data_IF_780114437006
#
_entry.id   IF_780114437006
#
_cell.length_a   1.000
_cell.length_b   1.000
_cell.length_c   1.000
_cell.angle_alpha   90.00
_cell.angle_beta   90.00
_cell.angle_gamma   90.00
#
_symmetry.space_group_name_H-M   'P 1'
#
loop_
_entity.id
_entity.type
_entity.pdbx_description
1 polymer ?
#
# COMPACT_ATOMS: atom_id res chain seq x y z
N UNK A 1 -7.46 8.40 -24.85
CA UNK A 1 -8.42 6.80 -24.22
C UNK A 1 -7.86 6.27 -25.20
N UNK A 2 -8.53 4.57 -24.77
CA UNK A 2 -8.62 3.73 -25.57
C UNK A 2 -9.82 3.44 -26.75
N UNK A 3 -9.85 2.56 -27.55
CA UNK A 3 -10.15 2.06 -28.14
C UNK A 3 -12.04 1.17 -27.26
N UNK A 4 -13.04 1.53 -27.87
CA UNK A 4 -14.47 0.52 -26.69
C UNK A 4 -13.77 -0.70 -26.59
N UNK A 5 -13.27 -1.35 -28.03
CA UNK A 5 -12.57 -2.50 -28.81
C UNK A 5 -11.61 -3.18 -28.03
N UNK A 6 -10.63 -2.09 -27.17
CA UNK A 6 -9.20 -2.72 -26.68
C UNK A 6 -9.16 -3.89 -25.73
N UNK A 7 -8.67 -4.66 -25.86
CA UNK A 7 -8.40 -6.17 -25.12
C UNK A 7 -6.87 -6.08 -24.23
N UNK A 8 -6.98 -5.39 -23.12
CA UNK A 8 -5.04 -6.23 -22.37
C UNK A 8 -4.43 -7.39 -22.75
N UNK A 9 -3.72 -7.78 -22.80
CA UNK A 9 -3.60 -8.89 -22.91
C UNK A 9 -3.22 -9.92 -22.03
N UNK A 10 -3.19 -9.33 -20.59
CA UNK A 10 -3.19 -9.63 -19.14
C UNK A 10 -3.47 -8.95 -18.48
N UNK A 11 -3.57 -9.08 -16.71
CA UNK A 11 -3.54 -8.47 -16.03
C UNK A 11 -2.17 -7.68 -15.51
N UNK A 12 -0.97 -8.11 -16.09
CA UNK A 12 0.39 -7.70 -16.45
C UNK A 12 0.23 -6.22 -16.74
N UNK A 13 -0.25 -6.56 -18.12
CA UNK A 13 -0.20 -5.32 -19.07
C UNK A 13 -1.14 -4.18 -18.38
N UNK A 14 -2.52 -4.43 -18.36
CA UNK A 14 -3.23 -3.71 -17.46
C UNK A 14 -3.09 -2.97 -16.41
N UNK A 15 -2.02 -3.55 -15.31
CA UNK A 15 -1.11 -2.38 -14.30
C UNK A 15 -0.05 -1.51 -14.84
N UNK A 16 0.61 -2.33 -15.82
CA UNK A 16 1.76 -1.45 -16.76
C UNK A 16 1.21 -0.17 -17.04
N UNK A 17 -0.02 -0.06 -17.78
CA UNK A 17 -0.53 1.07 -18.45
C UNK A 17 -1.40 1.93 -17.42
N UNK A 18 -1.73 1.48 -16.25
CA UNK A 18 -2.95 2.01 -15.01
C UNK A 18 -1.57 2.67 -14.13
N UNK A 19 -0.24 2.02 -14.17
CA UNK A 19 0.74 2.33 -13.22
C UNK A 19 1.46 3.79 -13.70
N UNK A 20 1.44 3.66 -15.44
CA UNK A 20 2.15 5.11 -16.16
C UNK A 20 1.16 6.15 -15.74
N UNK A 21 -0.22 6.37 -15.73
CA UNK A 21 -0.71 6.73 -15.40
C UNK A 21 -1.03 7.48 -14.25
N UNK A 22 -0.48 6.46 -13.20
CA UNK A 22 -0.29 7.16 -11.87
C UNK A 22 0.76 7.38 -11.61
N UNK A 23 1.79 7.68 -12.45
CA UNK A 23 3.26 7.76 -12.16
C UNK A 23 3.20 9.55 -12.04
N UNK A 24 2.68 10.17 -12.87
CA UNK A 24 2.38 11.53 -13.29
C UNK A 24 1.65 12.64 -12.11
N UNK A 25 1.32 11.71 -10.91
CA UNK A 25 0.01 11.79 -9.99
C UNK A 25 0.68 11.88 -8.52
N UNK A 26 0.99 10.61 -7.87
CA UNK A 26 1.55 10.36 -7.08
C UNK A 26 3.11 10.99 -6.46
N UNK A 27 3.53 10.64 -5.14
CA UNK A 27 4.42 11.22 -4.42
C UNK A 27 5.10 9.79 -3.26
N UNK A 28 6.38 9.95 -2.72
CA UNK A 28 6.39 8.79 -1.80
C UNK A 28 5.62 8.27 -0.80
N UNK A 29 4.79 9.88 -0.12
CA UNK A 29 4.21 9.31 0.99
C UNK A 29 2.52 8.53 0.26
N UNK A 30 2.50 7.29 -0.27
CA UNK A 30 1.51 7.16 -0.79
C UNK A 30 1.69 5.16 -0.44
N UNK A 31 0.54 4.44 -0.57
CA UNK A 31 0.01 3.33 -0.50
C UNK A 31 -0.73 2.65 -1.73
N UNK A 32 -0.52 1.17 -2.40
CA UNK A 32 -1.28 0.92 -3.27
C UNK A 32 -1.92 0.05 -2.39
N UNK A 33 -3.17 -0.54 -2.83
CA UNK A 33 -3.87 -1.49 -1.97
C UNK A 33 -4.69 -2.25 -3.20
N UNK A 34 -4.54 -3.43 -3.38
CA UNK A 34 -5.81 -4.26 -4.06
C UNK A 34 -6.72 -4.94 -3.53
N UNK A 35 -7.87 -4.55 -4.37
CA UNK A 35 -8.79 -5.76 -3.86
C UNK A 35 -8.28 -7.34 -4.46
N UNK A 36 -8.67 -8.06 -3.54
CA UNK A 36 -8.31 -9.38 -3.84
C UNK A 36 -9.42 -10.58 -4.76
N UNK A 37 -9.13 -11.26 -5.92
CA UNK A 37 -7.63 -11.80 -6.22
C UNK A 37 -7.45 -10.61 -7.15
N UNK A 38 -7.87 -10.89 -8.48
CA UNK A 38 -7.52 -10.26 -9.39
C UNK A 38 -7.23 -8.83 -9.31
N UNK A 39 -7.17 -7.99 -8.45
CA UNK A 39 -6.91 -6.79 -8.27
C UNK A 39 -5.74 -6.75 -7.92
N UNK A 40 -5.44 -7.91 -7.27
CA UNK A 40 -4.30 -7.97 -6.15
C UNK A 40 -2.97 -7.56 -7.71
N UNK A 41 -2.97 -8.24 -8.46
CA UNK A 41 -2.20 -8.25 -9.23
C UNK A 41 -1.99 -7.07 -10.31
N UNK A 42 -3.00 -6.56 -10.50
CA UNK A 42 -2.83 -5.18 -11.10
C UNK A 42 -1.78 -4.18 -9.88
N UNK A 43 -2.63 -4.25 -9.31
CA UNK A 43 -2.06 -3.51 -7.71
C UNK A 43 -0.66 -3.73 -7.20
N UNK A 44 0.00 -4.83 -7.79
CA UNK A 44 1.12 -5.26 -7.38
C UNK A 44 2.13 -4.45 -8.56
N UNK A 45 1.49 -4.62 -9.53
CA UNK A 45 2.05 -3.62 -10.92
C UNK A 45 2.44 -2.08 -10.76
N UNK A 46 1.05 -1.71 -10.36
CA UNK A 46 1.56 -0.37 -9.86
C UNK A 46 2.23 0.10 -8.67
N UNK A 47 1.82 -0.82 -7.86
CA UNK A 47 2.92 -0.77 -6.63
C UNK A 47 4.56 -0.81 -7.02
N UNK A 48 5.11 -1.68 -7.80
CA UNK A 48 6.35 -1.84 -7.79
C UNK A 48 6.87 -0.92 -9.09
N UNK A 49 6.07 -0.41 -10.09
CA UNK A 49 6.60 1.30 -10.83
C UNK A 49 6.50 2.06 -9.83
N UNK A 50 5.66 2.21 -8.95
CA UNK A 50 5.64 3.39 -8.05
C UNK A 50 6.87 3.50 -7.31
N UNK A 51 7.24 2.43 -7.16
CA UNK A 51 7.92 2.11 -5.96
C UNK A 51 7.30 2.61 -4.62
N UNK A 52 5.99 2.13 -4.39
CA UNK A 52 5.10 2.19 -3.31
C UNK A 52 4.91 0.77 -2.53
N UNK A 53 4.23 0.50 -1.15
CA UNK A 53 3.84 -0.26 -0.24
C UNK A 53 3.21 -1.05 -1.22
N UNK A 54 2.69 -2.25 -1.31
CA UNK A 54 1.58 -2.72 -1.35
C UNK A 54 1.00 -3.53 -0.65
N UNK A 55 -0.41 -2.95 -0.25
CA UNK A 55 -1.28 -3.88 1.06
C UNK A 55 -2.64 -4.11 0.09
N UNK A 56 -3.65 -4.70 0.88
CA UNK A 56 -4.73 -5.41 0.16
C UNK A 56 -5.82 -5.09 1.08
N UNK A 57 -7.15 -4.51 0.36
CA UNK A 57 -8.56 -4.64 1.44
C UNK A 57 -9.62 -5.62 1.15
N UNK A 58 -10.63 -6.33 1.77
CA UNK A 58 -11.31 -7.89 1.33
C UNK A 58 -12.69 -6.84 1.34
N UNK A 59 -13.39 -6.18 0.66
CA UNK A 59 -14.46 -5.91 0.49
C UNK A 59 -15.44 -7.30 0.21
N UNK A 60 -16.35 -8.24 0.64
CA UNK A 60 -17.53 -9.25 0.42
C UNK A 60 -18.71 -8.43 0.08
N UNK A 61 -19.23 -9.47 -0.34
CA UNK A 61 -20.81 -9.09 -1.27
C UNK A 61 -21.83 -9.91 -0.16
N UNK A 62 -22.60 -8.93 0.54
CA UNK A 62 -23.97 -9.47 1.32
C UNK A 62 -24.97 -10.31 0.34
N UNK A 63 -24.98 -11.59 0.38
CA UNK A 63 -26.19 -12.30 -0.50
C UNK A 63 -27.52 -11.63 0.23
N UNK A 64 -29.14 -12.23 -0.27
CA UNK A 64 -29.92 -12.02 0.13
C UNK A 64 -30.21 -13.37 0.67
N UNK A 65 -30.53 -13.88 2.00
CA UNK A 65 -31.06 -14.58 3.00
C UNK A 65 -31.52 -15.79 2.42
N UNK A 66 -32.61 -15.66 1.16
CA UNK A 66 -33.44 -16.50 0.32
C UNK A 66 -32.87 -16.83 -1.13
N UNK A 67 -31.92 -15.88 -1.29
CA UNK A 67 -31.44 -16.12 -2.78
C UNK A 67 -29.67 -15.37 -2.69
N UNK A 68 -29.00 -15.58 -2.89
CA UNK A 68 -27.63 -15.48 -2.13
C UNK A 68 -27.13 -14.53 -3.31
N UNK A 69 -27.56 -14.81 -4.58
CA UNK A 69 -27.26 -14.26 -6.20
C UNK A 69 -27.54 -12.79 -6.10
N UNK A 70 -28.77 -12.43 -5.06
CA UNK A 70 -29.23 -11.16 -4.93
C UNK A 70 -28.40 -10.72 -3.75
N UNK A 71 -27.31 -9.60 -4.62
CA UNK A 71 -26.52 -8.70 -3.84
C UNK A 71 -27.29 -7.56 -2.92
N UNK A 72 -27.32 -8.04 -1.80
CA UNK A 72 -28.11 -6.70 -0.73
C UNK A 72 -27.11 -5.46 -0.46
N UNK A 73 -25.91 -5.65 -0.20
CA UNK A 73 -24.89 -5.24 0.54
C UNK A 73 -23.36 -5.89 0.15
N UNK A 74 -22.56 -5.21 0.94
CA UNK A 74 -21.22 -5.25 1.10
C UNK A 74 -20.90 -4.78 2.43
N UNK A 75 -19.68 -5.52 2.68
CA UNK A 75 -19.12 -5.47 4.18
C UNK A 75 -17.28 -5.81 3.73
N UNK A 76 -16.54 -4.85 4.89
CA UNK A 76 -15.40 -4.85 4.91
C UNK A 76 -15.00 -5.30 6.82
N UNK A 77 -13.75 -5.56 6.42
CA UNK A 77 -12.65 -5.94 7.92
C UNK A 77 -13.41 -5.53 9.04
N UNK A 78 -13.51 -4.04 8.75
CA UNK A 78 -13.31 -3.11 10.25
C UNK A 78 -15.32 -3.29 10.47
N UNK A 79 -16.38 -4.10 9.54
CA UNK A 79 -17.57 -4.18 9.53
C UNK A 79 -18.24 -3.02 8.69
N UNK A 80 -17.54 -2.21 8.68
CA UNK A 80 -18.13 -1.36 7.45
C UNK A 80 -19.03 -1.90 6.62
N UNK A 81 -20.43 -1.77 6.74
CA UNK A 81 -21.30 -2.30 5.78
C UNK A 81 -21.73 -0.85 4.98
N UNK A 82 -21.90 -1.32 3.63
CA UNK A 82 -22.91 -0.97 2.66
C UNK A 82 -23.95 -1.85 2.35
N UNK A 83 -25.16 -0.82 2.91
CA UNK A 83 -26.83 -2.10 1.62
C UNK A 83 -27.51 -1.07 1.09
N UNK A 84 -27.89 -1.67 0.03
CA UNK A 84 -28.98 -1.24 -1.34
C UNK A 84 -30.11 -1.32 -0.77
N UNK A 85 -30.71 -0.20 0.02
CA UNK A 85 -31.66 0.02 0.70
C UNK A 85 -33.22 -0.54 -0.68
N UNK A 86 -32.69 -0.35 -1.47
CA UNK A 86 -33.84 -0.20 -2.96
C UNK A 86 -33.73 -1.86 -2.40
N UNK A 87 -32.95 -2.98 -2.80
CA UNK A 87 -32.61 -4.48 -2.74
C UNK A 87 -33.89 -5.12 -1.68
N UNK A 88 -33.29 -4.28 -0.57
CA UNK A 88 -33.50 -4.56 0.97
C UNK A 88 -35.25 -4.19 0.79
N UNK A 89 -35.87 -3.42 0.55
CA UNK A 89 -37.27 -2.94 0.89
C UNK A 89 -37.96 -4.18 -0.51
N UNK A 90 -37.33 -3.93 -1.58
CA UNK A 90 -37.95 -4.87 -2.42
C UNK A 90 -38.24 -6.25 -2.78
N UNK A 91 -37.31 -7.27 -1.50
CA UNK A 91 -37.19 -8.45 -0.97
C UNK A 91 -37.82 -8.29 0.38
N UNK A 92 -38.09 -7.10 1.23
CA UNK A 92 -38.97 -7.00 2.79
C UNK A 92 -38.08 -7.81 3.56
N UNK A 93 -36.52 -7.31 2.99
CA UNK A 93 -35.58 -7.72 4.19
C UNK A 93 -34.99 -6.76 5.11
N UNK A 94 -35.18 -6.67 6.56
CA UNK A 94 -34.64 -6.15 7.20
C UNK A 94 -33.10 -5.89 7.83
N UNK A 95 -32.43 -5.13 8.44
CA UNK A 95 -30.79 -5.30 8.69
C UNK A 95 -30.97 -6.10 9.94
N UNK A 96 -31.81 -5.93 11.01
CA UNK A 96 -32.22 -7.70 11.92
C UNK A 96 -31.58 -8.81 11.30
N UNK A 97 -32.29 -8.88 10.25
CA UNK A 97 -32.32 -10.52 9.38
C UNK A 97 -31.00 -10.49 9.09
N UNK A 98 -30.30 -9.98 8.67
CA UNK A 98 -28.53 -9.97 8.00
C UNK A 98 -27.97 -9.70 9.10
N UNK A 99 -27.84 -9.53 10.15
CA UNK A 99 -26.73 -9.84 11.15
C UNK A 99 -25.74 -10.76 11.43
N UNK A 100 -26.34 -11.72 11.06
CA UNK A 100 -25.63 -12.81 11.17
C UNK A 100 -24.61 -12.85 9.78
N UNK A 101 -25.13 -12.84 9.01
CA UNK A 101 -24.30 -12.57 7.93
C UNK A 101 -23.58 -11.95 7.33
N UNK A 102 -23.45 -10.58 7.90
CA UNK A 102 -22.65 -9.72 8.16
C UNK A 102 -21.72 -10.60 9.09
N UNK A 103 -21.46 -10.73 10.26
CA UNK A 103 -20.78 -11.44 11.21
C UNK A 103 -20.20 -12.47 10.36
N UNK A 104 -20.74 -13.46 9.45
CA UNK A 104 -19.76 -14.14 9.05
C UNK A 104 -18.91 -13.99 7.64
N UNK A 105 -19.60 -12.89 7.19
CA UNK A 105 -18.87 -12.62 6.54
C UNK A 105 -17.48 -11.49 6.06
N UNK A 106 -17.37 -10.69 8.09
CA UNK A 106 -16.58 -10.50 8.77
C UNK A 106 -15.14 -11.57 9.37
N UNK A 107 -15.75 -12.26 9.41
CA UNK A 107 -15.59 -13.56 10.05
C UNK A 107 -14.13 -14.27 9.05
N UNK A 108 -15.11 -14.47 7.86
CA UNK A 108 -14.14 -14.87 6.68
C UNK A 108 -13.29 -13.75 6.06
N UNK A 109 -13.69 -12.71 6.36
CA UNK A 109 -12.76 -11.45 5.98
C UNK A 109 -11.35 -11.46 6.30
N UNK A 110 -11.59 -11.49 8.11
CA UNK A 110 -10.34 -11.75 8.80
C UNK A 110 -9.84 -12.82 8.68
N UNK A 111 -10.36 -13.75 8.54
CA UNK A 111 -9.39 -15.59 7.84
C UNK A 111 -8.62 -14.89 6.50
N UNK A 112 -9.01 -14.67 5.61
CA UNK A 112 -8.31 -14.05 4.69
C UNK A 112 -7.11 -13.34 4.93
N UNK A 113 -7.55 -11.89 5.41
CA UNK A 113 -6.75 -11.04 5.49
C UNK A 113 -5.45 -11.66 6.45
N UNK A 114 -5.69 -12.82 7.54
CA UNK A 114 -4.54 -13.60 8.01
C UNK A 114 -3.91 -13.95 6.98
N UNK A 115 -4.71 -15.14 6.38
CA UNK A 115 -4.38 -15.66 5.32
C UNK A 115 -2.77 -15.01 4.42
N UNK A 116 -3.44 -14.08 3.64
CA UNK A 116 -2.75 -13.36 2.51
C UNK A 116 -1.83 -12.24 3.18
N UNK A 117 -2.13 -11.74 4.33
CA UNK A 117 -0.87 -10.50 5.31
C UNK A 117 -0.20 -11.25 5.93
N UNK A 118 -0.68 -12.13 6.95
CA UNK A 118 -0.68 -12.89 7.98
C UNK A 118 -0.92 -12.31 9.21
N UNK A 119 -1.01 -11.11 8.96
CA UNK A 119 -2.06 -10.68 10.26
C UNK A 119 -3.65 -9.92 9.83
N UNK A 120 -4.38 -9.45 10.80
CA UNK A 120 -5.41 -8.94 9.96
C UNK A 120 -5.73 -7.21 10.28
N UNK A 121 -4.05 -6.72 11.26
CA UNK A 121 -4.60 -5.50 11.24
C UNK A 121 -3.42 -4.80 10.58
N UNK A 122 -3.79 -3.24 10.34
CA UNK A 122 -3.04 -2.31 9.50
C UNK A 122 -2.11 -1.87 10.02
N UNK A 123 -0.85 -1.64 9.25
CA UNK A 123 -0.20 -0.56 9.91
C UNK A 123 -0.96 0.71 9.63
N UNK A 124 -0.58 2.05 10.69
CA UNK A 124 -0.99 3.11 10.18
C UNK A 124 -0.42 3.64 8.71
N UNK A 125 -1.94 4.22 7.96
CA UNK A 125 -1.84 4.62 6.86
C UNK A 125 -2.41 5.89 6.92
N UNK A 126 -2.62 6.72 8.33
CA UNK A 126 -3.20 7.60 8.54
C UNK A 126 -2.06 9.12 7.75
N UNK A 127 -3.22 10.13 6.98
CA UNK A 127 -2.65 11.06 6.58
C UNK A 127 -1.69 10.25 5.23
N UNK A 128 -2.00 9.41 4.18
CA UNK A 128 -1.37 9.11 3.69
C UNK A 128 -2.00 9.29 2.03
N UNK A 129 -1.77 9.17 1.10
CA UNK A 129 -2.51 9.39 -0.31
C UNK A 129 -2.76 7.21 -0.43
N UNK A 130 -3.96 7.11 -0.82
CA UNK A 130 -4.09 5.20 -0.46
C UNK A 130 -4.73 5.53 -2.28
N UNK A 131 -4.12 4.51 -3.06
CA UNK A 131 -4.68 4.66 -4.47
C UNK A 131 -5.26 2.99 -4.39
N UNK A 132 -6.27 3.04 -4.33
CA UNK A 132 -7.24 1.66 -4.19
C UNK A 132 -7.38 0.95 -5.46
N UNK A 133 -6.99 -0.06 -5.70
CA UNK A 133 -7.07 -0.99 -7.33
C UNK A 133 -8.06 -2.17 -7.15
N UNK A 134 -8.44 -2.00 -8.75
CA UNK A 134 -8.81 -3.22 -8.40
C UNK A 134 -8.64 -4.02 -10.31
N UNK A 135 -9.37 -4.75 -10.38
CA UNK A 135 -8.34 -5.53 -12.09
C UNK A 135 -9.74 -4.88 -12.65
N UNK A 136 -10.84 -4.44 -12.73
CA UNK A 136 -11.86 -4.08 -13.20
C UNK A 136 -13.03 -3.77 -12.49
N UNK A 137 -14.05 -3.02 -12.96
CA UNK A 137 -14.84 -2.03 -11.60
C UNK A 137 -16.36 -2.32 -12.38
N UNK A 138 -17.38 -3.32 -12.21
CA UNK A 138 -18.21 -3.49 -12.95
C UNK A 138 -19.77 -2.68 -12.15
N UNK A 139 -19.95 -2.89 -11.32
CA UNK A 139 -20.58 -2.11 -10.48
C UNK A 139 -20.56 -0.91 -9.87
N UNK A 140 -19.35 -1.05 -8.86
CA UNK A 140 -18.91 -0.39 -8.05
C UNK A 140 -18.84 -0.15 -6.64
N UNK A 141 -19.84 -1.56 -6.42
CA UNK A 141 -20.10 -1.67 -5.14
C UNK A 141 -19.07 -1.97 -4.37
N UNK A 142 -18.75 -3.18 -4.45
CA UNK A 142 -17.32 -3.57 -3.69
C UNK A 142 -16.14 -2.39 -3.35
N UNK A 143 -16.24 -1.57 -4.43
CA UNK A 143 -14.95 -0.77 -4.47
C UNK A 143 -15.70 0.43 -3.29
N UNK A 144 -17.02 0.59 -3.21
CA UNK A 144 -17.51 1.80 -2.83
C UNK A 144 -17.21 1.24 -1.01
N UNK A 145 -17.90 0.56 -1.02
CA UNK A 145 -17.53 -0.04 0.31
C UNK A 145 -15.85 0.16 1.12
N UNK A 146 -15.41 -0.60 0.13
CA UNK A 146 -13.81 -0.54 0.42
C UNK A 146 -12.99 1.03 0.64
N UNK A 147 -13.71 2.09 -0.27
CA UNK A 147 -13.27 3.31 -0.07
C UNK A 147 -14.00 3.72 1.23
N UNK A 148 -15.18 3.22 1.97
CA UNK A 148 -15.71 3.91 3.24
C UNK A 148 -15.11 3.36 4.29
N UNK A 149 -14.76 2.39 3.88
CA UNK A 149 -14.06 1.40 5.49
C UNK A 149 -12.41 2.05 5.35
N UNK A 150 -11.42 2.89 4.50
CA UNK A 150 -10.51 3.24 4.08
C UNK A 150 -10.53 4.32 4.68
N UNK A 151 -11.41 5.20 4.31
CA UNK A 151 -11.72 6.44 5.09
C UNK A 151 -11.85 6.25 6.77
N UNK A 152 -12.69 5.60 7.04
CA UNK A 152 -12.83 5.20 8.38
C UNK A 152 -11.92 5.04 9.29
N UNK A 153 -11.02 3.94 8.80
CA UNK A 153 -10.05 3.46 9.58
C UNK A 153 -8.92 4.22 9.85
N UNK A 154 -8.83 4.82 8.58
CA UNK A 154 -6.96 5.68 8.20
C UNK A 154 -7.53 7.40 8.17
N UNK A 155 -8.50 7.91 7.97
CA UNK A 155 -8.74 9.54 7.68
C UNK A 155 -7.57 10.00 6.29
N UNK A 156 -7.19 9.02 5.59
CA UNK A 156 -6.16 9.12 4.38
C UNK A 156 -6.36 10.82 3.89
N UNK A 157 -5.20 11.22 3.23
CA UNK A 157 -5.33 12.48 2.32
C UNK A 157 -5.88 12.52 1.78
N UNK A 158 -6.01 11.61 0.91
CA UNK A 158 -6.83 11.41 -0.36
C UNK A 158 -7.19 9.95 -0.67
N UNK A 159 -7.74 9.86 -1.62
CA UNK A 159 -8.27 8.38 -1.96
C UNK A 159 -8.33 8.37 -3.74
N UNK A 160 -7.11 7.79 -4.41
CA UNK A 160 -7.48 7.40 -5.84
C UNK A 160 -7.99 6.28 -6.07
N UNK A 161 -8.91 5.86 -6.36
CA UNK A 161 -9.79 4.80 -6.65
C UNK A 161 -9.25 4.31 -8.80
N UNK A 162 -8.47 3.69 -8.66
CA UNK A 162 -7.75 2.73 -9.95
C UNK A 162 -8.32 1.40 -10.24
N UNK A 163 -9.05 1.68 -11.79
CA UNK A 163 -8.83 -0.02 -12.19
C UNK A 163 -9.08 0.23 -13.83
N UNK A 164 -8.28 -0.64 -14.92
CA UNK A 164 -7.98 -0.31 -16.11
C UNK A 164 -9.20 -0.23 -17.07
N UNK A 165 -10.39 -0.80 -16.19
CA UNK A 165 -11.84 -0.53 -17.09
C UNK A 165 -12.90 -0.73 -15.54
N UNK A 166 -13.81 0.22 -16.28
CA UNK A 166 -15.10 0.91 -15.49
C UNK A 166 -15.97 1.01 -16.45
N UNK A 167 -17.35 1.23 -16.45
CA UNK A 167 -18.37 1.82 -16.94
C UNK A 167 -18.24 2.92 -16.68
N UNK A 168 -18.74 3.88 -17.62
CA UNK A 168 -19.23 5.55 -17.79
C UNK A 168 -20.49 5.81 -16.74
N UNK A 169 -21.03 4.97 -16.61
CA UNK A 169 -22.43 5.48 -14.99
C UNK A 169 -21.43 4.75 -14.00
N UNK A 170 -20.53 3.46 -13.97
CA UNK A 170 -20.18 3.67 -12.58
C UNK A 170 -18.92 4.46 -12.37
N UNK A 171 -18.59 5.33 -13.21
CA UNK A 171 -17.34 6.53 -12.61
C UNK A 171 -17.98 7.80 -12.35
N UNK A 172 -19.52 7.88 -12.74
CA UNK A 172 -20.11 8.66 -12.67
C UNK A 172 -20.45 8.60 -10.95
N UNK A 173 -21.14 7.50 -10.72
CA UNK A 173 -21.45 7.17 -9.17
C UNK A 173 -20.74 7.49 -8.21
N UNK A 174 -19.29 6.70 -8.43
CA UNK A 174 -18.22 6.19 -7.35
C UNK A 174 -17.38 7.87 -7.48
N UNK A 175 -18.03 9.18 -8.79
CA UNK A 175 -16.70 9.92 -8.47
C UNK A 175 -17.04 11.09 -7.70
N UNK A 176 -18.32 11.38 -6.77
CA UNK A 176 -18.72 11.29 -5.11
C UNK A 176 -17.93 10.49 -3.54
N UNK A 177 -17.57 9.73 -3.84
CA UNK A 177 -17.16 8.80 -2.79
C UNK A 177 -15.28 8.97 -2.88
N UNK A 178 -14.70 9.38 -4.16
CA UNK A 178 -13.02 8.97 -4.17
C UNK A 178 -12.65 10.80 -4.23
N UNK A 179 -11.34 10.71 -3.87
CA UNK A 179 -11.43 12.76 -4.58
C UNK A 179 -10.26 12.40 -6.03
N UNK A 180 -10.18 11.02 -6.59
CA UNK A 180 -10.09 11.18 -8.19
C UNK A 180 -10.13 9.42 -8.44
N UNK A 181 -10.83 9.57 -9.66
CA UNK A 181 -10.85 8.19 -10.62
C UNK A 181 -9.68 8.13 -11.66
N UNK A 182 -9.20 6.90 -12.00
CA UNK A 182 -7.75 6.85 -13.09
C UNK A 182 -8.81 5.35 -13.60
N UNK A 183 -9.15 5.89 -14.83
CA UNK A 183 -9.70 4.77 -15.37
C UNK A 183 -9.02 5.03 -16.95
N UNK A 184 -8.11 4.05 -17.53
CA UNK A 184 -7.43 4.11 -19.24
C UNK A 184 -8.41 3.81 -20.11
N UNK A 185 -9.47 3.08 -20.10
CA UNK A 185 -10.29 2.45 -20.41
C UNK A 185 -11.58 2.82 -19.95
N UNK A 186 -13.03 3.52 -20.58
CA UNK A 186 -14.17 3.43 -20.01
C UNK A 186 -14.74 2.90 -21.16
N UNK A 187 -15.94 2.12 -20.81
CA UNK A 187 -16.22 1.48 -21.55
C UNK A 187 -17.80 1.65 -21.60
N UNK A 188 -18.58 1.95 -22.83
CA UNK A 188 -20.34 2.06 -23.04
C UNK A 188 -20.66 0.55 -22.78
N UNK A 189 -20.40 -0.62 -23.62
CA UNK A 189 -20.66 -1.93 -23.56
C UNK A 189 -20.11 -2.21 -22.45
N UNK A 190 -20.46 -2.43 -20.84
CA UNK A 190 -20.27 -3.71 -20.13
C UNK A 190 -20.74 -4.62 -19.70
N UNK A 191 -20.16 -5.96 -20.44
CA UNK A 191 -20.98 -7.52 -19.62
C UNK A 191 -20.24 -7.84 -18.81
N UNK A 192 -19.29 -8.48 -18.30
CA UNK A 192 -18.12 -8.75 -17.41
C UNK A 192 -16.29 -7.73 -17.35
N UNK A 193 -15.92 -8.09 -16.41
CA UNK A 193 -14.68 -7.39 -16.38
C UNK A 193 -13.71 -8.37 -17.59
N UNK A 194 -13.79 -9.75 -17.65
CA UNK A 194 -12.79 -10.41 -18.36
C UNK A 194 -13.05 -10.16 -19.94
N UNK A 195 -13.95 -9.71 -20.37
CA UNK A 195 -14.24 -9.30 -21.61
C UNK A 195 -12.94 -8.29 -22.45
N UNK A 196 -12.46 -7.69 -21.33
CA UNK A 196 -11.38 -6.45 -21.83
C UNK A 196 -10.55 -6.93 -22.13
N UNK A 197 -9.99 -8.09 -21.11
CA UNK A 197 -8.78 -9.24 -21.23
C UNK A 197 -8.63 -10.48 -22.53
N UNK A 198 -7.29 -10.52 -23.04
CA UNK A 198 -7.47 -11.81 -23.57
C UNK A 198 -7.27 -12.87 -22.76
N UNK A 199 -5.98 -12.82 -21.87
CA UNK A 199 -6.16 -13.95 -20.69
C UNK A 199 -6.68 -13.45 -19.77
N UNK A 200 -7.64 -14.22 -19.21
CA UNK A 200 -8.30 -13.85 -17.40
C UNK A 200 -8.40 -14.87 -16.23
N UNK A 201 -7.37 -15.80 -16.44
CA UNK A 201 -7.48 -16.51 -15.60
C UNK A 201 -7.71 -16.22 -14.19
N UNK A 202 -8.42 -17.25 -13.21
CA UNK A 202 -8.53 -17.31 -11.65
C UNK A 202 -7.22 -17.32 -11.31
N UNK A 203 -7.08 -15.95 -10.70
CA UNK A 203 -6.73 -15.75 -9.80
C UNK A 203 -5.94 -16.50 -8.36
N UNK A 204 -5.09 -17.48 -8.50
CA UNK A 204 -4.97 -18.01 -7.03
C UNK A 204 -4.44 -17.13 -5.18
N UNK A 205 -5.11 -18.55 -4.08
CA UNK A 205 -4.52 -17.21 -2.94
C UNK A 205 -2.98 -17.62 -3.24
N UNK A 206 -2.33 -18.83 -3.46
CA UNK A 206 -1.08 -18.43 -3.72
C UNK A 206 -0.13 -16.97 -4.45
N UNK A 207 -0.50 -16.76 -5.23
CA UNK A 207 -0.49 -16.08 -6.88
C UNK A 207 -0.70 -14.67 -5.50
N UNK A 208 -1.51 -14.08 -4.91
CA UNK A 208 -1.66 -13.03 -3.83
C UNK A 208 -0.45 -13.07 -2.73
N UNK A 209 -0.42 -13.94 -2.24
CA UNK A 209 0.73 -13.99 -1.18
C UNK A 209 2.02 -13.83 -1.41
N UNK A 210 2.09 -14.34 -2.83
CA UNK A 210 3.45 -14.16 -3.54
C UNK A 210 4.09 -12.57 -3.88
N UNK A 211 3.14 -11.91 -4.40
CA UNK A 211 2.92 -10.74 -4.78
C UNK A 211 3.07 -9.71 -3.67
N UNK A 212 2.47 -9.85 -3.11
CA UNK A 212 2.67 -9.18 -1.21
C UNK A 212 4.12 -9.30 -0.80
N UNK A 213 4.43 -10.70 -0.64
CA UNK A 213 5.66 -10.79 -0.26
C UNK A 213 6.92 -10.37 -0.81
N UNK A 214 6.89 -10.55 -2.71
CA UNK A 214 7.69 -10.09 -3.32
C UNK A 214 7.89 -8.48 -3.00
N UNK A 215 6.65 -7.84 -3.27
CA UNK A 215 6.65 -6.10 -2.95
C UNK A 215 7.04 -5.83 -1.69
N UNK A 216 6.64 -6.45 -0.75
CA UNK A 216 7.48 -6.66 0.64
C UNK A 216 8.99 -6.95 0.64
N UNK A 217 9.29 -7.82 0.32
CA UNK A 217 11.25 -8.00 -0.08
C UNK A 217 11.58 -7.00 -0.75
N UNK A 218 10.90 -6.48 -1.95
CA UNK A 218 11.98 -5.55 -3.40
C UNK A 218 11.84 -4.12 -2.41
N UNK A 219 11.16 -3.79 -1.25
CA UNK A 219 11.14 -2.65 -0.66
C UNK A 219 11.76 -2.44 0.36
N UNK A 220 12.41 -3.63 1.04
CA UNK A 220 13.05 -4.08 1.64
C UNK A 220 14.83 -4.02 1.39
N UNK A 221 14.92 -4.61 0.03
CA UNK A 221 16.05 -4.25 -0.75
C UNK A 221 16.67 -3.00 -1.36
N UNK A 222 15.21 -2.31 -2.02
CA UNK A 222 15.56 -0.81 -2.70
C UNK A 222 15.67 0.12 -1.50
N UNK A 223 15.24 0.16 -0.13
CA UNK A 223 15.40 0.76 0.78
C UNK A 223 16.73 0.40 1.51
N UNK A 224 17.28 -0.31 0.39
CA UNK A 224 18.77 -1.24 0.64
C UNK A 224 18.23 -1.80 2.43
N UNK A 225 18.94 -2.95 2.74
CA UNK A 225 18.60 -3.83 4.07
C UNK A 225 19.06 -2.40 4.70
N UNK A 226 18.21 -1.22 5.60
CA UNK A 226 18.21 -0.76 6.55
C UNK A 226 18.78 -1.50 7.76
N UNK A 227 20.02 -2.26 7.47
CA UNK A 227 21.04 -2.43 8.94
C UNK A 227 20.61 -0.71 9.15
N UNK A 228 19.93 -1.00 10.13
CA UNK A 228 20.05 0.31 10.74
C UNK A 228 20.97 1.16 11.40
N UNK A 229 22.36 1.66 10.29
CA UNK A 229 23.40 1.97 10.37
C UNK A 229 23.29 2.51 11.82
N UNK A 230 23.79 1.70 12.74
CA UNK A 230 24.85 1.84 14.09
C UNK A 230 25.73 2.86 14.21
N UNK A 231 25.46 4.19 14.27
CA UNK A 231 25.76 5.10 14.30
C UNK A 231 26.34 5.81 15.81
N UNK A 232 27.61 5.85 16.04
CA UNK A 232 28.09 6.06 17.00
C UNK A 232 28.35 7.53 17.24
N UNK A 233 27.65 8.39 17.93
CA UNK A 233 27.79 9.65 18.22
C UNK A 233 28.67 10.24 19.24
N UNK A 234 29.36 11.15 18.82
CA UNK A 234 29.95 11.78 19.86
C UNK A 234 29.13 13.10 20.95
N UNK A 235 29.48 13.42 21.89
CA UNK A 235 28.76 13.45 23.34
C UNK A 235 28.49 15.28 23.04
N UNK A 236 29.48 16.00 22.28
CA UNK A 236 29.27 17.76 21.63
C UNK A 236 27.90 17.44 20.82
N UNK A 237 27.79 16.59 19.93
CA UNK A 237 27.02 16.07 18.58
C UNK A 237 25.34 15.40 19.28
N UNK A 238 25.03 15.46 20.25
CA UNK A 238 23.57 14.92 20.57
C UNK A 238 22.72 15.86 20.40
N UNK A 239 22.60 17.17 19.90
CA UNK A 239 21.97 17.94 18.90
C UNK A 239 21.78 17.04 17.72
N UNK A 240 22.44 16.12 17.08
CA UNK A 240 21.99 15.92 15.69
C UNK A 240 21.27 14.08 16.07
N UNK A 241 21.09 13.84 17.09
CA UNK A 241 20.66 12.28 17.16
C UNK A 241 18.98 12.25 17.11
N UNK A 242 17.91 13.12 17.21
CA UNK A 242 16.58 13.16 16.40
C UNK A 242 16.48 13.04 15.57
N UNK A 243 17.74 13.75 14.73
CA UNK A 243 17.39 14.43 12.78
C UNK A 243 17.89 12.72 12.44
N UNK A 244 19.23 12.31 12.70
CA UNK A 244 19.47 11.20 12.41
C UNK A 244 18.84 9.85 12.73
N UNK A 245 18.13 9.91 13.47
CA UNK A 245 16.76 8.78 14.26
C UNK A 245 15.92 9.11 13.19
N UNK A 246 15.23 10.44 12.52
CA UNK A 246 14.49 10.46 11.84
C UNK A 246 14.86 9.93 9.99
N UNK A 247 16.15 9.73 10.09
CA UNK A 247 16.20 9.92 9.00
C UNK A 247 16.79 8.09 8.76
N UNK A 248 16.53 7.43 9.80
CA UNK A 248 16.89 5.64 9.98
C UNK A 248 18.24 5.88 10.25
N UNK A 249 18.88 6.11 11.14
CA UNK A 249 19.90 5.49 11.88
C UNK A 249 19.60 4.94 13.20
N UNK A 250 20.17 4.00 13.76
CA UNK A 250 20.61 3.61 15.14
C UNK A 250 21.60 4.66 15.55
N UNK A 251 21.53 5.78 16.82
CA UNK A 251 22.18 6.40 17.07
C UNK A 251 22.55 5.87 18.54
N UNK A 252 23.85 5.15 18.87
CA UNK A 252 24.24 4.90 19.99
C UNK A 252 26.06 5.92 20.40
N UNK A 253 25.67 6.00 21.89
CA UNK A 253 27.17 7.21 22.72
C UNK A 253 28.38 6.39 22.26
N UNK A 254 29.25 7.69 21.73
CA UNK A 254 30.24 7.24 21.02
C UNK A 254 31.39 6.25 21.80
N UNK A 255 31.18 6.27 22.88
CA UNK A 255 31.98 5.40 24.34
C UNK A 255 31.79 3.91 24.30
N UNK A 256 31.15 3.69 23.71
CA UNK A 256 30.60 1.91 23.63
C UNK A 256 30.01 1.61 22.49
N UNK A 257 30.36 1.60 21.24
CA UNK A 257 29.71 1.08 19.68
C UNK A 257 31.31 0.39 19.11
N UNK A 258 31.65 -0.38 19.74
CA UNK A 258 32.49 -1.97 18.65
C UNK A 258 31.73 -1.90 17.75
N UNK A 259 30.52 -2.16 17.94
CA UNK A 259 29.89 -2.25 16.09
C UNK A 259 29.30 -1.54 15.36
N UNK A 260 29.76 -0.57 15.76
CA UNK A 260 29.17 0.71 15.20
C UNK A 260 29.54 0.74 13.42
N UNK A 261 28.76 1.13 12.73
CA UNK A 261 29.00 1.30 11.00
C UNK A 261 30.29 2.75 10.68
N UNK A 262 29.60 3.69 11.92
CA UNK A 262 30.30 4.95 11.22
C UNK A 262 30.32 5.70 12.76
N UNK A 263 31.51 6.48 13.08
CA UNK A 263 31.50 7.23 13.94
C UNK A 263 31.60 9.03 13.69
N UNK A 264 30.52 9.86 14.30
CA UNK A 264 30.39 11.06 13.85
C UNK A 264 31.09 11.77 14.88
N UNK A 265 31.87 12.68 14.83
CA UNK A 265 33.05 13.14 15.79
C UNK A 265 32.69 14.89 15.83
N UNK A 266 32.99 15.76 17.00
CA UNK A 266 33.15 16.97 16.78
C UNK A 266 34.65 17.42 17.21
N UNK A 267 35.16 17.47 15.52
CA UNK A 267 37.08 17.41 15.41
C UNK A 267 38.02 16.57 15.57
N UNK A 268 38.82 16.32 15.13
CA UNK A 268 40.06 15.58 15.21
C UNK A 268 40.93 15.92 16.39
N UNK A 269 40.54 15.78 17.71
CA UNK A 269 41.91 15.89 19.19
C UNK A 269 41.90 14.93 19.30
N UNK A 270 43.39 14.25 18.89
CA UNK A 270 44.50 12.98 19.46
C UNK A 270 44.17 12.00 20.45
N UNK A 271 42.77 12.16 20.14
CA UNK A 271 42.31 10.84 21.26
C UNK A 271 41.75 9.63 20.49
N UNK A 272 41.33 9.81 18.97
CA UNK A 272 40.94 9.00 18.47
C UNK A 272 42.14 8.10 17.48
N UNK A 273 43.84 8.65 17.33
CA UNK A 273 44.97 7.87 16.89
C UNK A 273 44.73 6.62 17.31
N UNK A 274 44.70 6.04 18.34
CA UNK A 274 44.17 4.74 19.09
C UNK A 274 43.29 4.09 18.88
N UNK A 275 42.31 4.79 17.98
CA UNK A 275 41.01 3.90 16.64
C UNK A 275 41.13 3.61 15.49
N UNK A 276 42.50 4.09 14.86
CA UNK A 276 43.03 4.24 13.99
C UNK A 276 43.82 2.68 14.12
N UNK A 277 44.90 2.51 15.03
CA UNK A 277 45.63 1.16 15.00
C UNK A 277 44.75 0.10 15.20
N UNK A 278 43.64 -0.18 15.38
CA UNK A 278 42.86 -1.86 15.32
C UNK A 278 42.31 -1.57 14.23
N UNK A 279 42.83 -2.48 13.66
CA UNK A 279 42.56 -2.94 12.04
C UNK A 279 41.15 -3.40 11.45
N UNK A 280 40.15 -2.05 11.68
CA UNK A 280 38.99 -2.19 11.31
C UNK A 280 38.75 -1.01 10.32
N UNK A 281 37.89 -1.35 9.36
CA UNK A 281 37.50 -0.33 8.20
C UNK A 281 36.48 0.29 8.76
N UNK A 282 36.59 0.87 9.47
CA UNK A 282 35.22 2.12 10.28
C UNK A 282 35.63 3.22 9.55
N UNK A 283 34.31 3.96 9.23
CA UNK A 283 34.98 5.52 8.53
C UNK A 283 34.29 6.24 9.77
N UNK A 284 35.20 7.55 9.78
CA UNK A 284 34.91 8.61 10.37
C UNK A 284 35.00 9.85 10.18
N UNK A 285 33.68 10.27 10.58
CA UNK A 285 33.13 11.84 10.02
C UNK A 285 33.01 12.51 10.91
N UNK A 286 34.40 13.86 10.60
CA UNK A 286 34.01 15.18 11.14
C UNK A 286 32.72 16.03 10.85
N UNK A 287 32.00 16.18 11.69
CA UNK A 287 30.97 17.24 12.18
C UNK A 287 31.67 18.85 12.17
N UNK A 288 33.17 18.74 12.30
CA UNK A 288 33.14 20.11 12.39
C UNK A 288 32.92 21.27 11.78
N UNK A 289 32.14 22.34 11.79
CA UNK A 289 31.69 23.63 10.71
C UNK A 289 30.47 22.67 10.09
N UNK A 290 29.92 21.60 10.10
CA UNK A 290 28.94 21.13 8.99
C UNK A 290 27.58 21.26 9.61
N UNK A 291 26.72 21.43 8.66
CA UNK A 291 25.22 20.87 9.15
C UNK A 291 24.98 19.74 8.95
N UNK A 292 23.56 19.32 9.87
CA UNK A 292 22.95 17.91 9.68
C UNK A 292 23.02 17.40 8.75
N UNK A 293 22.47 18.38 7.28
CA UNK A 293 22.31 17.33 5.69
C UNK A 293 23.65 17.34 5.49
N UNK A 294 25.18 17.52 5.55
CA UNK A 294 26.16 17.24 5.24
C UNK A 294 26.28 16.35 5.97
N UNK A 295 26.02 16.03 7.08
CA UNK A 295 26.68 14.70 8.05
C UNK A 295 25.87 13.83 7.37
N UNK A 296 24.49 13.69 6.70
CA UNK A 296 23.25 12.55 6.77
C UNK A 296 23.79 11.79 4.84
N UNK A 297 24.28 13.20 4.32
CA UNK A 297 24.55 12.77 2.82
C UNK A 297 25.72 12.32 2.61
N UNK A 298 27.17 12.52 3.89
CA UNK A 298 27.86 11.43 3.82
C UNK A 298 28.01 10.20 4.51
N UNK A 299 27.05 9.96 5.06
CA UNK A 299 26.66 8.46 5.65
C UNK A 299 25.49 7.72 4.88
N UNK A 300 25.28 8.10 3.38
CA UNK A 300 24.24 7.63 2.82
C UNK A 300 25.39 7.25 1.62
N UNK A 301 26.88 7.48 1.77
CA UNK A 301 28.05 7.32 0.75
C UNK A 301 28.28 6.34 1.34
N UNK A 302 28.19 6.04 2.48
CA UNK A 302 29.32 4.99 3.19
C UNK A 302 28.70 3.19 2.71
N UNK A 303 29.38 2.44 2.06
CA UNK A 303 28.91 1.66 1.88
C UNK A 303 28.01 0.53 2.50
#
# INVERSE_FOLDING_TARGET
>A
MFDENYQYKDRLEAGNILGLKLMEKVSNNTVVIGIPRGGVVVAARVAEMLNNPLDIIIPRKIGAPFNPEVVIGAVTQDGTVLLNSHVMAAYNIEEKEIETLIQEQVAEIKRRMVKYRGSADYPDYSGKLIILVDDGIATGFTARAAVQSLRNMFRPRRIILAAPVMPADTITRLSGDVDEIVCPLTAEKFYAVGQFYKEFEQTTDAEVINLLHKIKKARKDNTGGVNMKKIALDDDLQRFRKDLEREGFTVVDGAMADDADAYIVSGMENNFMNMQDRATEKKVIDASGKDINEVINELRIIP
#
